data_IF_297974991827
#
_entry.id   IF_297974991827
#
_cell.length_a   1.000
_cell.length_b   1.000
_cell.length_c   1.000
_cell.angle_alpha   90.00
_cell.angle_beta   90.00
_cell.angle_gamma   90.00
#
_symmetry.space_group_name_H-M   'P 1'
#
loop_
_entity.id
_entity.type
_entity.pdbx_description
1 polymer ?
#
# COMPACT_ATOMS: atom_id res chain seq x y z
N UNK A 1 -2.46 7.79 5.35
CA UNK A 1 -1.57 6.47 5.71
C UNK A 1 -0.68 6.68 4.29
N UNK A 2 0.28 7.06 3.81
CA UNK A 2 1.34 6.73 2.80
C UNK A 2 2.51 6.17 3.21
N UNK A 3 3.01 4.99 2.96
CA UNK A 3 4.08 4.54 3.56
C UNK A 3 4.41 3.25 3.14
N UNK A 4 5.93 2.99 3.66
CA UNK A 4 6.83 1.83 2.77
C UNK A 4 7.80 2.17 1.96
N UNK A 5 8.09 1.37 1.16
CA UNK A 5 9.53 1.50 0.46
C UNK A 5 8.95 2.28 -0.74
N UNK A 6 8.81 3.30 -1.13
CA UNK A 6 8.63 3.80 -2.74
C UNK A 6 9.22 2.98 -4.06
N UNK A 7 10.34 2.67 -3.44
CA UNK A 7 11.18 1.32 -4.47
C UNK A 7 11.11 0.12 -4.59
N UNK A 8 9.94 -0.36 -4.12
CA UNK A 8 9.49 -1.59 -3.98
C UNK A 8 8.95 -2.25 -4.84
N UNK A 9 8.73 -3.02 -5.15
CA UNK A 9 8.47 -3.36 -6.89
C UNK A 9 6.84 -3.54 -6.92
N UNK A 10 6.01 -3.67 -5.79
CA UNK A 10 4.60 -4.02 -5.04
C UNK A 10 3.94 -2.68 -4.64
N UNK A 11 3.54 -2.13 -4.90
CA UNK A 11 2.67 -1.01 -4.90
C UNK A 11 0.88 -1.20 -4.06
N UNK A 12 0.04 -0.59 -3.52
CA UNK A 12 -0.80 -0.47 -3.15
C UNK A 12 -1.49 0.64 -2.92
N UNK A 13 -2.53 0.07 -3.30
CA UNK A 13 -3.35 1.74 -3.26
C UNK A 13 -4.93 1.80 -2.83
N UNK A 14 -4.91 2.42 -2.22
CA UNK A 14 -7.04 2.11 -1.26
C UNK A 14 -7.47 3.13 -2.03
N UNK A 15 -8.64 3.52 -1.96
CA UNK A 15 -9.41 4.77 -2.26
C UNK A 15 -8.85 5.98 -1.24
N UNK A 16 -9.06 5.64 0.07
CA UNK A 16 -8.66 6.33 1.22
C UNK A 16 -8.96 6.16 2.01
N UNK A 17 -7.96 6.38 3.62
CA UNK A 17 -8.60 5.78 4.23
C UNK A 17 -9.96 5.42 5.27
N UNK A 18 -10.07 4.92 6.05
CA UNK A 18 -11.26 4.89 6.23
C UNK A 18 -11.60 5.83 7.38
N UNK A 19 -10.85 6.41 8.25
CA UNK A 19 -11.07 6.49 9.17
C UNK A 19 -9.43 7.81 9.51
N UNK A 20 -10.26 9.01 10.37
CA UNK A 20 -8.63 9.55 10.70
C UNK A 20 -8.01 9.41 11.51
N UNK A 21 -6.61 8.73 10.96
CA UNK A 21 -5.70 8.27 11.83
C UNK A 21 -4.79 9.63 12.77
N UNK A 22 -5.23 10.70 13.01
CA UNK A 22 -4.30 11.81 12.97
C UNK A 22 -5.27 13.01 13.24
N UNK A 23 -4.75 14.22 13.98
CA UNK A 23 -5.67 15.25 13.95
C UNK A 23 -5.73 16.06 13.07
N UNK A 24 -7.12 16.92 12.28
CA UNK A 24 -7.06 17.39 11.14
C UNK A 24 -6.02 18.56 10.57
N UNK A 25 -5.45 19.10 11.41
CA UNK A 25 -4.25 19.70 11.50
C UNK A 25 -3.23 19.33 11.08
N UNK A 26 -3.12 17.65 11.27
CA UNK A 26 -1.52 17.40 11.14
C UNK A 26 -2.24 16.97 9.59
N UNK A 27 -3.35 15.96 9.13
CA UNK A 27 -3.45 15.78 8.00
C UNK A 27 -3.77 16.55 6.67
N UNK A 28 -3.49 17.92 6.94
CA UNK A 28 -3.23 19.04 6.48
C UNK A 28 -2.53 19.72 5.64
N UNK A 29 -1.43 18.93 6.78
CA UNK A 29 0.27 19.20 6.44
C UNK A 29 0.92 18.62 5.10
N UNK A 30 1.52 19.21 4.35
CA UNK A 30 2.20 18.59 3.44
C UNK A 30 3.42 17.24 3.70
N UNK A 31 3.70 16.38 3.38
CA UNK A 31 4.28 15.68 3.47
C UNK A 31 5.13 15.29 2.66
N UNK A 32 6.18 15.51 2.99
CA UNK A 32 7.19 15.34 1.19
C UNK A 32 8.07 13.98 1.68
N UNK A 33 8.22 13.26 2.51
CA UNK A 33 8.34 11.96 2.40
C UNK A 33 7.23 11.19 3.09
N UNK A 34 7.17 10.02 2.07
CA UNK A 34 5.89 9.00 2.83
C UNK A 34 6.61 8.58 4.00
N UNK A 35 5.17 8.44 4.88
CA UNK A 35 5.80 7.39 6.55
C UNK A 35 6.22 6.20 5.81
N UNK A 36 6.46 5.43 7.21
CA UNK A 36 6.92 3.86 7.19
C UNK A 36 6.27 3.33 8.56
N UNK A 37 6.13 2.45 8.42
CA UNK A 37 6.14 1.56 10.10
C UNK A 37 6.69 0.96 10.58
N UNK A 38 7.85 1.64 10.66
CA UNK A 38 9.07 1.48 11.87
C UNK A 38 8.79 0.89 13.14
N UNK A 39 9.54 0.47 13.76
CA UNK A 39 9.67 0.07 15.14
C UNK A 39 9.21 0.64 16.06
N UNK A 40 9.65 2.60 15.94
CA UNK A 40 8.23 3.24 16.55
C UNK A 40 7.14 3.64 16.30
N UNK A 41 6.48 3.40 14.95
CA UNK A 41 5.30 3.39 14.67
C UNK A 41 4.52 1.93 15.26
N UNK A 42 5.38 1.06 15.13
CA UNK A 42 4.95 -0.26 15.74
C UNK A 42 4.44 -0.11 17.26
N UNK A 43 5.60 0.38 17.80
CA UNK A 43 5.60 0.42 19.44
C UNK A 43 4.29 1.71 19.61
N UNK A 44 4.05 2.72 18.94
CA UNK A 44 3.09 3.55 19.50
C UNK A 44 1.47 3.08 19.03
N UNK A 45 1.75 2.12 18.24
CA UNK A 45 -0.12 1.63 17.31
C UNK A 45 -0.33 0.40 18.08
N UNK A 46 0.69 -0.05 18.67
CA UNK A 46 -0.08 -2.07 19.22
C UNK A 46 -0.94 -2.03 19.44
N UNK A 47 -1.25 -1.41 20.22
CA UNK A 47 -2.80 -1.99 20.97
C UNK A 47 -3.58 -2.06 19.69
N UNK A 48 -3.45 -0.68 18.61
CA UNK A 48 -4.45 -0.80 17.35
C UNK A 48 -4.12 -1.54 16.20
N UNK A 49 -3.03 -2.15 16.02
CA UNK A 49 -2.56 -2.92 15.15
C UNK A 49 -3.60 -4.05 14.64
N UNK A 50 -4.19 -4.94 15.41
CA UNK A 50 -4.69 -5.62 15.33
C UNK A 50 -6.17 -5.58 15.10
N UNK A 51 -6.81 -4.43 15.22
CA UNK A 51 -7.72 -4.06 14.41
C UNK A 51 -7.99 -3.22 13.05
N UNK A 52 -6.46 -3.45 12.91
CA UNK A 52 -6.53 -3.13 10.84
C UNK A 52 -6.84 -4.19 10.38
N UNK A 53 -8.22 -4.54 9.81
CA UNK A 53 -8.19 -5.74 9.67
C UNK A 53 -8.12 -5.65 7.64
N UNK A 54 -7.85 -4.70 7.71
CA UNK A 54 -7.88 -4.35 5.41
C UNK A 54 -6.43 -4.66 5.44
N UNK A 55 -5.33 -4.10 6.73
CA UNK A 55 -3.71 -4.39 6.34
C UNK A 55 -3.57 -5.64 6.64
N UNK A 56 -3.75 -5.92 7.96
CA UNK A 56 -4.20 -7.94 7.73
C UNK A 56 -4.35 -8.32 6.17
N UNK A 57 -5.21 -8.53 5.72
CA UNK A 57 -5.88 -8.62 4.20
C UNK A 57 -4.70 -8.26 3.37
N UNK A 58 -4.17 -7.30 3.75
CA UNK A 58 -3.39 -6.83 2.14
C UNK A 58 -1.86 -7.69 2.74
N UNK A 59 -1.40 -7.73 4.18
CA UNK A 59 -0.40 -9.01 4.71
C UNK A 59 -0.79 -10.05 4.34
N UNK A 60 -1.63 -10.32 4.00
CA UNK A 60 -2.20 -11.70 3.61
C UNK A 60 -1.81 -12.10 1.95
N UNK A 61 -2.26 -11.05 1.34
CA UNK A 61 -2.17 -11.18 -0.21
C UNK A 61 -0.42 -11.32 -0.71
N UNK A 62 0.16 -10.45 0.16
CA UNK A 62 1.96 -9.92 -0.20
C UNK A 62 2.30 -11.00 0.53
N UNK A 63 2.34 -11.80 1.46
CA UNK A 63 2.78 -12.90 2.00
C UNK A 63 2.45 -13.98 0.93
N UNK A 64 0.93 -14.07 0.27
CA UNK A 64 1.13 -15.10 -0.56
C UNK A 64 2.36 -15.16 -1.92
N UNK A 65 1.90 -13.51 -2.52
CA UNK A 65 2.40 -13.12 -3.31
C UNK A 65 3.87 -13.40 -3.49
N UNK A 66 4.74 -13.28 -2.27
CA UNK A 66 6.02 -13.52 -2.12
C UNK A 66 6.03 -14.96 -2.54
N UNK A 67 5.50 -15.57 -1.67
CA UNK A 67 5.46 -17.11 -1.41
C UNK A 67 5.54 -17.87 -2.83
N UNK A 68 4.44 -17.34 -3.41
CA UNK A 68 4.49 -17.36 -5.26
C UNK A 68 5.74 -17.32 -6.08
N UNK A 69 6.46 -15.61 -5.69
CA UNK A 69 7.60 -15.40 -6.57
C UNK A 69 8.50 -15.86 -6.01
N UNK A 70 8.98 -16.76 -5.10
CA UNK A 70 10.18 -17.58 -4.65
C UNK A 70 10.23 -18.75 -4.95
N UNK A 71 11.64 -19.02 -5.24
CA UNK A 71 12.10 -20.51 -5.39
C UNK A 71 11.81 -21.49 -4.36
N UNK A 72 10.75 -22.45 -4.68
CA UNK A 72 10.46 -23.61 -3.56
C UNK A 72 12.03 -23.76 -3.02
N UNK A 73 11.39 -23.88 -1.47
CA UNK A 73 12.59 -24.24 -0.25
C UNK A 73 13.06 -22.97 0.68
N UNK A 74 12.56 -21.71 -0.19
CA UNK A 74 12.78 -20.57 1.06
C UNK A 74 11.70 -20.82 2.33
N UNK A 75 12.12 -20.03 3.58
CA UNK A 75 10.90 -19.87 4.58
C UNK A 75 9.60 -19.38 4.17
N UNK A 76 8.54 -19.88 4.61
CA UNK A 76 6.86 -19.29 4.28
C UNK A 76 7.25 -18.20 5.04
N UNK A 77 6.73 -16.76 4.95
CA UNK A 77 6.30 -16.04 5.90
C UNK A 77 4.76 -16.48 6.15
N UNK A 78 4.22 -16.47 7.75
CA UNK A 78 2.61 -16.75 7.48
C UNK A 78 2.18 -14.85 7.46
N UNK A 79 1.03 -14.39 7.04
CA UNK A 79 0.30 -13.21 6.90
C UNK A 79 0.32 -12.52 8.25
N UNK A 80 0.67 -13.20 9.36
CA UNK A 80 0.56 -12.59 10.60
C UNK A 80 2.32 -12.06 10.65
N UNK A 81 3.27 -13.16 10.60
CA UNK A 81 3.86 -12.38 10.70
C UNK A 81 4.82 -11.14 9.73
N UNK A 82 4.32 -11.51 8.09
CA UNK A 82 3.97 -10.20 7.13
C UNK A 82 3.82 -9.28 7.83
N UNK A 83 2.37 -9.13 8.30
CA UNK A 83 1.64 -8.15 8.99
C UNK A 83 2.39 -7.26 10.04
N UNK A 84 2.92 -8.14 11.12
CA UNK A 84 3.90 -7.31 12.65
C UNK A 84 5.02 -7.15 12.19
N UNK A 85 5.86 -7.61 10.81
CA UNK A 85 7.46 -7.29 10.69
C UNK A 85 7.57 -6.64 9.41
N UNK A 86 7.00 -6.58 8.49
CA UNK A 86 7.20 -6.93 6.80
C UNK A 86 6.40 -5.61 6.27
N UNK A 87 5.14 -5.75 6.70
CA UNK A 87 4.12 -4.78 6.13
C UNK A 87 4.28 -2.93 6.07
N UNK A 88 4.65 -2.56 5.02
CA UNK A 88 4.73 -1.29 4.95
C UNK A 88 6.70 -0.33 5.95
N UNK A 89 7.36 -1.61 6.03
CA UNK A 89 8.55 -1.01 6.68
C UNK A 89 9.60 0.00 5.89
N UNK A 90 10.03 0.64 6.54
CA UNK A 90 11.03 1.33 5.53
C UNK A 90 12.15 0.60 4.68
N UNK A 91 12.56 0.10 3.26
CA UNK A 91 13.07 -0.12 2.75
C UNK A 91 12.48 -1.54 2.48
N UNK A 92 11.21 -2.24 3.09
CA UNK A 92 10.32 -3.08 2.59
C UNK A 92 10.46 -3.56 1.36
N UNK A 93 9.39 -4.83 1.22
CA UNK A 93 8.76 -5.28 0.26
C UNK A 93 7.67 -4.65 -0.64
N UNK A 94 7.46 -3.50 -0.14
CA UNK A 94 5.65 -3.02 -0.47
C UNK A 94 5.79 -1.25 0.24
N UNK A 95 5.45 -0.85 -0.81
CA UNK A 95 4.71 0.76 -0.54
C UNK A 95 3.07 0.85 -0.37
N UNK A 96 2.83 1.56 0.20
CA UNK A 96 1.07 2.17 0.58
C UNK A 96 0.71 3.34 0.02
N UNK A 97 -0.03 3.49 -1.10
CA UNK A 97 -0.48 5.43 -0.77
C UNK A 97 -1.68 4.99 -0.60
N UNK A 98 -2.77 6.28 -1.21
CA UNK A 98 -4.21 6.11 -1.41
C UNK A 98 -4.42 7.13 -2.47
N UNK A 99 -5.51 6.93 -3.40
CA UNK A 99 -5.59 7.65 -3.98
C UNK A 99 -6.64 9.52 -3.71
N UNK A 100 -7.32 9.41 -2.52
CA UNK A 100 -7.42 10.86 -2.07
C UNK A 100 -6.53 10.31 -0.73
N UNK A 101 -6.20 11.86 -0.36
CA UNK A 101 -5.14 11.67 0.84
C UNK A 101 -6.06 11.96 2.45
N UNK A 102 -7.24 12.12 2.52
CA UNK A 102 -8.25 12.43 3.20
C UNK A 102 -9.23 11.43 3.66
N UNK A 103 -9.39 11.14 4.91
CA UNK A 103 -10.24 10.03 5.21
C UNK A 103 -11.51 10.14 4.88
N UNK A 104 -12.33 8.59 4.54
CA UNK A 104 -13.52 8.66 3.85
C UNK A 104 -14.55 9.70 4.87
N UNK A 105 -13.97 9.26 6.36
CA UNK A 105 -15.25 10.05 7.28
C UNK A 105 -13.53 10.68 8.51
N UNK A 106 -13.62 11.62 8.40
CA UNK A 106 -12.66 11.96 8.95
C UNK A 106 -13.22 12.54 10.53
N UNK A 107 -14.28 12.62 10.79
CA UNK A 107 -14.57 12.62 11.61
C UNK A 107 -15.66 11.68 11.83
N UNK A 108 -16.16 10.52 13.28
CA UNK A 108 -16.91 9.33 13.38
C UNK A 108 -18.15 9.94 13.44
N UNK A 109 -18.59 11.31 14.18
CA UNK A 109 -19.62 11.90 14.30
C UNK A 109 -20.39 13.23 13.33
N UNK A 110 -19.30 13.78 13.04
CA UNK A 110 -20.12 15.03 11.98
C UNK A 110 -19.48 14.33 10.42
N UNK A 111 -20.76 15.19 9.81
CA UNK A 111 -20.17 15.48 8.56
C UNK A 111 -19.46 15.97 7.77
N UNK A 112 -19.03 15.43 6.76
CA UNK A 112 -17.56 16.17 5.93
C UNK A 112 -17.55 17.89 5.77
N UNK A 113 -18.89 18.34 5.48
CA UNK A 113 -19.34 19.56 5.67
C UNK A 113 -19.17 20.58 7.34
N UNK A 114 -19.50 19.72 8.00
CA UNK A 114 -19.07 20.35 9.32
C UNK A 114 -17.79 20.18 9.77
N UNK A 115 -17.30 19.25 9.70
CA UNK A 115 -15.85 18.84 9.74
C UNK A 115 -14.79 19.87 8.34
N UNK A 116 -14.86 20.03 7.38
CA UNK A 116 -14.29 21.02 7.28
C UNK A 116 -14.83 22.92 7.08
N UNK A 117 -16.10 23.01 7.35
CA UNK A 117 -16.51 24.21 7.37
C UNK A 117 -15.95 25.56 7.08
N UNK A 118 -14.49 25.65 8.41
CA UNK A 118 -13.55 26.31 8.05
C UNK A 118 -12.35 26.44 7.02
N UNK A 119 -12.97 25.14 6.02
CA UNK A 119 -11.63 24.88 4.50
C UNK A 119 -12.33 25.32 3.67
N UNK A 120 -12.21 26.71 2.85
CA UNK A 120 -13.16 26.78 1.23
C UNK A 120 -12.91 26.05 0.70
N UNK A 121 -11.78 24.73 0.61
CA UNK A 121 -11.49 24.45 -0.83
C UNK A 121 -12.04 22.96 -0.35
N UNK A 122 -12.02 22.61 1.31
CA UNK A 122 -12.63 21.04 1.17
C UNK A 122 -14.05 21.32 1.82
N UNK A 123 -14.72 22.25 2.01
CA UNK A 123 -16.27 22.38 2.38
C UNK A 123 -17.26 21.38 1.66
N UNK A 124 -17.27 21.08 0.54
CA UNK A 124 -17.73 20.29 -0.51
C UNK A 124 -17.08 18.94 -1.02
N UNK A 125 -17.26 18.21 -0.63
CA UNK A 125 -16.50 16.16 -0.90
C UNK A 125 -16.19 16.64 -2.35
N UNK A 126 -17.03 16.90 -3.11
CA UNK A 126 -17.00 16.54 -4.61
C UNK A 126 -15.59 17.48 -5.13
N UNK A 127 -15.51 19.06 -4.54
CA UNK A 127 -14.55 19.84 -4.86
C UNK A 127 -13.57 19.18 -4.22
N UNK A 128 -13.15 18.78 -3.14
CA UNK A 128 -12.03 18.11 -2.57
C UNK A 128 -11.62 17.02 -3.83
N UNK A 129 -12.58 16.07 -4.17
CA UNK A 129 -12.07 15.20 -4.97
C UNK A 129 -11.50 15.41 -6.57
N UNK A 130 -12.53 16.97 -6.62
CA UNK A 130 -12.00 17.86 -7.89
C UNK A 130 -10.60 18.06 -8.03
N UNK A 131 -10.31 19.00 -6.68
CA UNK A 131 -8.93 19.15 -6.41
C UNK A 131 -8.01 18.22 -6.60
N UNK A 132 -8.34 17.11 -5.90
CA UNK A 132 -7.38 16.04 -6.21
C UNK A 132 -6.87 15.45 -7.88
N UNK A 133 -8.17 15.51 -7.99
CA UNK A 133 -7.97 15.18 -9.62
C UNK A 133 -7.24 15.90 -10.94
N UNK A 134 -8.01 17.53 -10.51
CA UNK A 134 -6.91 18.42 -11.73
C UNK A 134 -5.82 19.26 -10.95
N UNK A 135 -5.57 18.99 -9.50
CA UNK A 135 -4.31 19.47 -8.97
C UNK A 135 -3.06 18.49 -8.87
N UNK A 136 -2.66 18.61 -7.86
CA UNK A 136 -1.41 17.97 -7.18
C UNK A 136 -1.21 16.75 -7.24
N UNK A 137 -2.50 15.95 -7.02
CA UNK A 137 -2.61 14.98 -6.02
C UNK A 137 -2.29 13.61 -6.83
N UNK A 138 -3.20 13.93 -8.05
CA UNK A 138 -3.04 12.55 -9.02
C UNK A 138 -1.46 12.33 -10.28
N UNK A 139 -1.55 13.78 -10.49
CA UNK A 139 0.04 14.62 -11.11
C UNK A 139 0.95 13.80 -10.09
N UNK A 140 0.92 13.83 -8.92
CA UNK A 140 2.16 13.66 -7.68
C UNK A 140 2.17 11.55 -7.76
N UNK A 141 0.68 11.67 -8.01
CA UNK A 141 1.16 10.00 -8.40
C UNK A 141 1.78 9.41 -9.38
N UNK A 142 0.98 9.87 -10.74
CA UNK A 142 1.91 9.61 -11.89
C UNK A 142 3.20 9.79 -11.78
N UNK A 143 4.03 11.10 -11.39
CA UNK A 143 5.45 11.44 -11.33
C UNK A 143 6.45 10.28 -10.33
N UNK A 144 5.58 9.85 -9.28
CA UNK A 144 6.30 8.61 -8.13
C UNK A 144 6.30 7.49 -9.04
N UNK A 145 5.29 7.10 -10.02
CA UNK A 145 4.81 5.88 -10.64
C UNK A 145 6.34 5.97 -11.68
N UNK A 146 5.92 7.11 -12.51
CA UNK A 146 7.31 7.42 -13.37
C UNK A 146 9.09 7.43 -12.93
N UNK A 147 8.95 7.79 -11.63
CA UNK A 147 10.13 7.74 -11.24
C UNK A 147 10.52 6.54 -10.04
N UNK A 148 9.76 5.94 -9.68
CA UNK A 148 10.24 4.49 -9.12
C UNK A 148 9.69 3.31 -9.85
N UNK A 149 9.04 3.48 -10.93
CA UNK A 149 8.52 2.23 -11.85
C UNK A 149 8.25 1.17 -11.04
N UNK A 150 7.28 0.98 -10.45
CA UNK A 150 6.70 -0.10 -9.74
C UNK A 150 6.56 -1.61 -10.81
N UNK A 151 6.89 -3.00 -10.55
CA UNK A 151 6.40 -3.98 -11.67
C UNK A 151 5.04 -3.94 -11.53
N UNK A 152 3.97 -3.77 -10.25
CA UNK A 152 2.60 -4.00 -10.26
C UNK A 152 2.44 -2.92 -9.08
N UNK A 153 0.87 -2.52 -9.66
CA UNK A 153 0.13 -1.45 -8.82
C UNK A 153 -0.97 -2.32 -8.59
N UNK A 154 -1.23 -2.72 -7.23
CA UNK A 154 -2.90 -3.00 -6.34
C UNK A 154 -3.84 -2.26 -6.35
N UNK A 155 -4.48 -1.94 -6.74
CA UNK A 155 -5.71 -0.99 -6.18
C UNK A 155 -7.19 -1.25 -5.60
N UNK A 156 -7.02 -1.21 -5.20
CA UNK A 156 -8.70 -2.02 -4.11
C UNK A 156 -10.10 -0.90 -4.31
N UNK A 157 -11.04 -1.45 -5.04
CA UNK A 157 -12.08 -0.91 -5.33
C UNK A 157 -12.81 -0.53 -6.79
N UNK A 158 -12.56 -1.37 -7.63
CA UNK A 158 -13.25 -1.21 -9.02
C UNK A 158 -14.19 0.05 -9.53
N UNK A 159 -14.74 0.51 -8.20
CA UNK A 159 -15.72 1.76 -8.62
C UNK A 159 -14.69 2.46 -8.97
N UNK A 160 -13.69 2.89 -8.65
CA UNK A 160 -12.69 4.05 -8.69
C UNK A 160 -11.58 3.74 -9.74
N UNK A 161 -12.30 2.79 -10.63
CA UNK A 161 -11.58 2.54 -11.80
C UNK A 161 -10.96 3.70 -12.40
N UNK A 162 -11.20 4.38 -12.76
CA UNK A 162 -11.49 6.00 -14.27
C UNK A 162 -10.24 6.62 -12.81
N UNK A 163 -10.36 6.85 -12.12
CA UNK A 163 -9.46 7.69 -11.00
C UNK A 163 -8.20 7.19 -10.85
N UNK A 164 -8.43 5.66 -10.93
CA UNK A 164 -7.17 5.09 -10.66
C UNK A 164 -6.18 5.11 -11.86
N UNK A 165 -6.34 4.36 -13.18
CA UNK A 165 -6.15 4.81 -14.24
C UNK A 165 -5.73 6.13 -14.43
N UNK A 166 -6.55 7.32 -14.38
CA UNK A 166 -6.32 8.66 -14.05
C UNK A 166 -4.44 8.80 -13.56
N UNK A 167 -4.77 8.53 -12.44
CA UNK A 167 -4.06 9.31 -11.54
C UNK A 167 -2.58 8.34 -11.19
N UNK A 168 -2.51 6.62 -11.51
CA UNK A 168 -0.97 6.66 -12.37
C UNK A 168 -1.18 6.30 -13.61
N UNK A 169 -1.46 7.39 -14.79
CA UNK A 169 -1.03 7.33 -16.10
C UNK A 169 -1.55 5.77 -17.01
N UNK A 170 -2.64 5.22 -17.09
CA UNK A 170 -3.25 4.47 -17.40
C UNK A 170 -4.50 4.52 -18.44
N UNK A 171 -4.64 6.24 -18.32
CA UNK A 171 -5.73 6.59 -19.44
C UNK A 171 -5.42 5.58 -20.87
N UNK A 172 -6.28 5.32 -21.47
CA UNK A 172 -6.46 4.54 -22.97
C UNK A 172 -5.38 3.34 -22.73
N UNK A 173 -4.68 2.77 -21.90
CA UNK A 173 -4.42 1.28 -21.88
C UNK A 173 -5.51 0.11 -22.12
N UNK A 174 -5.00 -0.55 -22.65
CA UNK A 174 -6.26 -1.43 -23.00
C UNK A 174 -6.50 -2.32 -21.56
N UNK A 175 -7.69 -2.73 -21.47
CA UNK A 175 -8.33 -3.87 -20.31
C UNK A 175 -8.60 -4.57 -20.98
N UNK A 176 -7.73 -5.79 -19.99
CA UNK A 176 -7.64 -7.96 -19.73
C UNK A 176 -8.89 -7.64 -18.87
N UNK A 177 -9.58 -8.77 -18.90
CA UNK A 177 -10.37 -9.56 -17.83
C UNK A 177 -9.53 -10.78 -17.02
N UNK A 178 -9.27 -10.67 -15.70
CA UNK A 178 -9.12 -11.85 -15.25
C UNK A 178 -9.75 -12.39 -14.39
N UNK A 179 -9.78 -13.67 -13.78
CA UNK A 179 -10.78 -14.41 -12.74
C UNK A 179 -9.92 -15.02 -11.88
N UNK A 180 -10.11 -14.79 -10.21
CA UNK A 180 -9.90 -15.47 -9.03
C UNK A 180 -11.21 -16.48 -9.25
N UNK A 181 -10.88 -17.71 -8.92
CA UNK A 181 -11.62 -18.99 -9.19
C UNK A 181 -10.63 -20.14 -8.40
N UNK A 182 -10.28 -19.76 -6.92
CA UNK A 182 -9.95 -21.18 -6.39
C UNK A 182 -10.77 -21.94 -5.69
N UNK A 183 -12.11 -21.56 -6.08
CA UNK A 183 -13.19 -22.97 -5.46
C UNK A 183 -14.32 -22.74 -6.45
N UNK A 184 -15.59 -22.64 -6.09
CA UNK A 184 -16.82 -22.35 -6.43
C UNK A 184 -17.35 -20.27 -6.71
N UNK A 185 -16.52 -20.24 -5.96
CA UNK A 185 -16.49 -18.42 -5.58
C UNK A 185 -15.77 -17.53 -7.02
N UNK A 186 -16.31 -17.00 -7.64
CA UNK A 186 -15.32 -16.16 -8.63
C UNK A 186 -15.27 -15.07 -8.11
N UNK A 187 -13.93 -13.90 -8.26
CA UNK A 187 -14.14 -12.66 -8.37
C UNK A 187 -13.38 -11.76 -9.96
N UNK A 188 -13.96 -10.93 -10.02
CA UNK A 188 -13.26 -10.54 -11.66
C UNK A 188 -12.22 -9.71 -10.90
N UNK A 189 -11.17 -9.56 -11.57
CA UNK A 189 -10.16 -8.54 -11.83
C UNK A 189 -10.11 -7.66 -12.91
N UNK A 190 -10.26 -6.58 -13.15
CA UNK A 190 -9.41 -5.82 -14.28
C UNK A 190 -7.87 -5.75 -14.27
N UNK A 191 -7.30 -5.83 -15.23
CA UNK A 191 -5.51 -5.69 -15.29
C UNK A 191 -5.50 -4.86 -16.52
N UNK A 192 -4.21 -3.92 -16.51
CA UNK A 192 -3.84 -2.59 -17.41
C UNK A 192 -2.59 -2.72 -17.72
N UNK A 193 -1.80 -2.99 -18.46
CA UNK A 193 -0.53 -3.21 -18.58
C UNK A 193 0.01 -1.95 -19.29
N UNK A 194 0.89 -0.90 -18.89
CA UNK A 194 1.59 0.50 -19.09
C UNK A 194 3.33 0.34 -19.09
N UNK A 195 4.34 0.34 -19.91
CA UNK A 195 5.46 0.25 -19.74
C UNK A 195 5.77 -0.98 -18.92
N UNK A 196 6.36 -1.41 -17.77
CA UNK A 196 7.10 -1.70 -16.95
C UNK A 196 6.24 -2.12 -15.94
N UNK A 197 5.05 -1.21 -15.75
CA UNK A 197 4.02 -1.52 -14.81
C UNK A 197 2.61 -2.20 -14.88
N UNK A 198 2.02 -3.12 -14.62
CA UNK A 198 1.19 -3.66 -14.27
C UNK A 198 0.25 -3.12 -12.85
N UNK A 199 -1.08 -2.27 -13.41
CA UNK A 199 -2.19 -2.60 -12.05
C UNK A 199 -3.15 -2.70 -12.57
N UNK A 200 -3.77 -3.40 -11.54
CA UNK A 200 -4.40 -4.57 -11.05
C UNK A 200 -5.48 -3.48 -10.57
N UNK A 201 -6.75 -4.00 -10.67
CA UNK A 201 -8.01 -3.56 -9.87
C UNK A 201 -8.79 -4.44 -9.52
N UNK A 202 -8.73 -4.52 -8.02
CA UNK A 202 -9.77 -5.54 -7.16
C UNK A 202 -10.96 -5.08 -7.05
N UNK A 203 -11.73 -6.16 -6.34
CA UNK A 203 -12.80 -6.11 -5.57
C UNK A 203 -12.20 -5.24 -3.93
N UNK A 204 -12.89 -4.67 -3.11
CA UNK A 204 -12.27 -4.18 -1.64
C UNK A 204 -12.00 -5.20 -0.98
N UNK A 205 -11.68 -4.75 0.12
CA UNK A 205 -10.88 -6.41 0.93
C UNK A 205 -12.15 -6.10 2.31
N UNK A 206 -13.21 -6.91 1.57
CA UNK A 206 -14.20 -6.53 2.82
C UNK A 206 -15.88 -6.28 2.25
N UNK A 207 -17.42 -7.21 2.73
CA UNK A 207 -18.36 -6.16 2.49
C UNK A 207 -18.41 -7.62 1.45
N UNK A 208 -19.83 -7.37 0.98
CA UNK A 208 -20.54 -8.71 0.53
C UNK A 208 -20.05 -9.07 -0.94
N UNK A 209 -19.46 -7.84 -1.61
CA UNK A 209 -18.98 -7.92 -2.97
C UNK A 209 -17.82 -8.21 -3.14
N UNK A 210 -16.56 -8.27 -2.02
CA UNK A 210 -15.59 -7.63 -1.76
C UNK A 210 -14.75 -9.36 -1.94
N UNK A 211 -13.34 -9.32 -1.65
CA UNK A 211 -12.52 -10.22 -0.92
C UNK A 211 -12.86 -10.46 0.26
N UNK A 212 -13.37 -11.47 0.57
CA UNK A 212 -13.45 -11.58 2.29
C UNK A 212 -12.91 -13.02 2.76
N UNK A 213 -12.82 -13.94 1.98
CA UNK A 213 -11.85 -15.33 2.77
C UNK A 213 -10.46 -15.28 2.25
N UNK A 214 -9.94 -15.92 3.23
CA UNK A 214 -8.57 -16.06 3.28
C UNK A 214 -8.11 -17.11 1.78
N UNK A 215 -8.56 -17.60 1.64
CA UNK A 215 -8.80 -18.12 0.05
C UNK A 215 -8.44 -17.46 -1.29
N UNK A 216 -9.53 -16.52 -1.52
CA UNK A 216 -9.25 -15.45 -2.32
C UNK A 216 -8.31 -15.10 -2.01
N UNK A 217 -7.52 -14.30 -0.95
CA UNK A 217 -6.71 -13.17 -0.86
C UNK A 217 -5.28 -13.77 -1.25
N UNK A 218 -5.36 -15.43 -0.41
CA UNK A 218 -4.22 -16.29 -1.22
C UNK A 218 -4.20 -16.29 -2.95
N UNK A 219 -5.34 -16.42 -3.35
CA UNK A 219 -5.72 -16.74 -4.64
C UNK A 219 -5.27 -15.54 -5.67
N UNK A 220 -5.42 -14.24 -4.83
CA UNK A 220 -5.34 -12.76 -5.26
C UNK A 220 -3.88 -12.46 -5.22
N UNK A 221 -2.73 -13.00 -4.42
CA UNK A 221 -1.24 -13.27 -3.79
C UNK A 221 -0.68 -13.71 -4.64
N UNK A 222 -1.17 -14.96 -5.26
CA UNK A 222 -0.56 -15.86 -6.21
C UNK A 222 -1.14 -15.33 -7.66
N UNK A 223 -1.66 -14.86 -7.97
CA UNK A 223 -2.23 -14.53 -9.13
C UNK A 223 -1.57 -13.26 -9.40
N UNK A 224 -0.63 -11.97 -8.26
CA UNK A 224 -0.52 -10.88 -8.74
C UNK A 224 1.40 -11.46 -9.04
N UNK A 225 1.45 -12.43 -8.29
CA UNK A 225 3.05 -13.42 -8.80
C UNK A 225 3.67 -13.31 -9.84
N UNK A 226 2.64 -13.01 -10.73
CA UNK A 226 3.16 -13.09 -12.52
C UNK A 226 4.15 -11.90 -12.94
N UNK A 227 3.87 -10.64 -12.24
CA UNK A 227 4.53 -10.10 -12.28
C UNK A 227 5.99 -9.61 -11.58
N UNK A 228 6.56 -10.43 -10.40
CA UNK A 228 7.37 -10.28 -9.55
C UNK A 228 7.89 -11.59 -9.70
N UNK A 229 9.51 -10.87 -8.99
CA UNK A 229 10.54 -12.18 -9.07
C UNK A 229 11.32 -11.88 -7.55
N UNK A 230 12.03 -13.16 -7.56
CA UNK A 230 12.80 -13.29 -6.17
C UNK A 230 13.58 -12.33 -5.65
N UNK A 231 14.24 -11.32 -7.26
CA UNK A 231 14.81 -10.05 -6.54
C UNK A 231 13.82 -9.23 -6.27
N UNK A 232 12.99 -9.14 -5.97
CA UNK A 232 11.83 -8.19 -5.50
C UNK A 232 11.53 -8.40 -4.07
N UNK A 233 11.91 -9.25 -3.28
CA UNK A 233 12.02 -9.87 -2.06
C UNK A 233 13.64 -10.50 -1.62
N UNK A 234 14.23 -8.98 -1.50
CA UNK A 234 15.78 -9.27 -1.01
C UNK A 234 15.87 -9.56 0.63
N UNK A 235 16.81 -10.42 1.00
CA UNK A 235 17.23 -10.77 2.17
C UNK A 235 16.80 -9.44 3.32
N UNK A 236 15.98 -9.04 3.90
CA UNK A 236 15.91 -7.81 5.02
C UNK A 236 16.63 -7.92 6.29
N UNK A 237 17.66 -7.51 6.37
CA UNK A 237 18.51 -7.57 7.71
C UNK A 237 17.95 -6.78 9.27
N UNK A 238 17.80 -7.98 9.90
CA UNK A 238 17.36 -8.14 11.43
C UNK A 238 15.69 -8.16 11.28
N UNK A 239 15.22 -9.50 10.57
CA UNK A 239 14.11 -9.86 10.43
C UNK A 239 14.33 -11.40 11.22
N UNK A 240 15.29 -12.17 11.48
CA UNK A 240 16.22 -13.71 11.77
C UNK A 240 17.17 -13.16 13.16
N UNK A 241 15.95 -12.72 14.40
CA UNK A 241 16.88 -12.96 15.43
C UNK A 241 17.70 -14.17 15.77
N UNK A 242 19.05 -13.73 15.51
CA UNK A 242 19.81 -14.17 15.83
C UNK A 242 21.33 -13.85 15.10
N UNK A 243 22.39 -13.26 15.62
CA UNK A 243 23.21 -12.79 15.50
C UNK A 243 24.15 -11.17 15.56
N UNK A 244 24.39 -11.46 16.79
CA UNK A 244 25.20 -9.94 17.52
C UNK A 244 26.26 -9.87 16.34
N UNK A 245 25.92 -8.39 15.80
CA UNK A 245 26.88 -8.02 14.85
C UNK A 245 27.76 -6.93 15.34
N UNK A 246 28.73 -6.92 16.20
CA UNK A 246 29.60 -5.59 16.35
C UNK A 246 29.18 -4.43 15.36
N UNK A 247 29.40 -3.76 15.85
CA UNK A 247 29.51 -2.56 15.15
C UNK A 247 31.44 -2.22 15.01
N UNK A 248 31.79 -1.79 14.04
CA UNK A 248 33.22 -1.52 13.80
C UNK A 248 33.23 -0.08 14.31
N UNK A 249 34.60 -0.66 15.59
CA UNK A 249 35.10 0.66 15.88
C UNK A 249 35.91 1.68 14.66
N UNK A 250 35.91 2.98 14.91
CA UNK A 250 36.09 3.65 13.96
C UNK A 250 37.23 3.76 14.70
N UNK A 251 38.05 4.46 13.78
CA UNK A 251 39.67 4.41 13.64
C UNK A 251 39.95 5.63 14.65
N UNK A 252 40.62 5.40 15.63
CA UNK A 252 41.38 6.28 16.49
C UNK A 252 42.79 6.50 15.90
N UNK A 253 42.50 7.80 15.41
CA UNK A 253 43.41 8.84 15.15
C UNK A 253 44.60 9.46 15.85
N UNK A 254 45.82 9.17 16.24
CA UNK A 254 46.62 9.77 17.26
C UNK A 254 46.40 11.35 17.36
N UNK A 255 46.19 12.18 18.38
CA UNK A 255 46.28 13.15 18.98
C UNK A 255 47.69 13.20 19.15
N UNK A 256 48.39 14.01 18.45
CA UNK A 256 49.97 13.88 18.48
C UNK A 256 51.15 15.54 18.86
N UNK A 257 50.84 16.24 19.58
CA UNK A 257 51.97 17.08 20.12
C UNK A 257 51.32 18.66 19.69
#
# INVERSE_FOLDING_TARGET
MEGGNPAAAIWICDVAPLIASVPLEVALRPQLEPGAWDLAFRRRHARWLPRWQTHLRVARVLAAARAAALHPGRSHVSAQAYFEHYLYRPGGWDFKLNLFPLPERPDPVQSWSKTFRDQPWLRVKSDYARLCRLGGRFRFIASLREQYRPRLVLCLGQRHARDYLRAFGFEGSERAEAWLQPADTMRRLDVYEHGQTALVLSPPFGGPQGLSSDVLLDALGTFLARWLRPEDFPALAGADGSGAGRLPAGPTGPVGT
#
